data_IF_006472847052
#
_entry.id   IF_006472847052
#
_cell.length_a   1.000
_cell.length_b   1.000
_cell.length_c   1.000
_cell.angle_alpha   90.00
_cell.angle_beta   90.00
_cell.angle_gamma   90.00
#
_symmetry.space_group_name_H-M   'P 1'
#
loop_
_entity.id
_entity.type
_entity.pdbx_description
1 polymer ?
#
# COMPACT_ATOMS: atom_id res chain seq x y z
N UNK A 1 18.90 -4.29 7.19
CA UNK A 1 17.67 -5.44 6.78
C UNK A 1 16.83 -4.17 6.34
N UNK A 2 16.15 -4.44 5.39
CA UNK A 2 15.29 -3.85 5.04
C UNK A 2 14.02 -3.64 6.38
N UNK A 3 13.98 -2.55 6.76
CA UNK A 3 13.16 -2.25 7.71
C UNK A 3 11.39 -2.56 6.52
N UNK A 4 10.41 -3.44 6.96
CA UNK A 4 9.59 -3.43 6.41
C UNK A 4 8.67 -3.20 7.36
N UNK A 5 8.29 -2.11 7.17
CA UNK A 5 7.20 -1.40 8.40
C UNK A 5 5.47 -1.96 7.78
N UNK A 6 4.69 -2.67 8.80
CA UNK A 6 3.24 -3.50 7.84
C UNK A 6 2.79 -1.95 7.96
N UNK A 7 1.45 -1.82 7.27
CA UNK A 7 1.06 -0.86 7.77
C UNK A 7 -0.79 -1.30 7.92
N UNK A 8 -1.18 -0.89 9.23
CA UNK A 8 -2.09 -1.27 9.62
C UNK A 8 -3.40 -0.08 10.11
N UNK A 9 -3.25 0.63 10.60
CA UNK A 9 -3.71 1.67 10.87
C UNK A 9 -3.88 3.20 10.10
N UNK A 10 -5.42 3.59 10.18
CA UNK A 10 -5.55 5.39 8.83
C UNK A 10 -4.47 6.17 8.96
N UNK A 11 -3.55 6.26 10.28
CA UNK A 11 -2.43 6.89 10.21
C UNK A 11 -1.33 6.54 9.22
N UNK A 12 -1.00 5.44 9.67
CA UNK A 12 0.25 4.52 8.49
C UNK A 12 -0.45 4.72 7.16
N UNK A 13 -1.38 4.41 6.66
CA UNK A 13 -1.67 4.71 5.37
C UNK A 13 -1.63 6.32 4.73
N UNK A 14 -2.12 7.24 5.73
CA UNK A 14 -1.78 8.29 5.56
C UNK A 14 -0.39 9.12 5.51
N UNK A 15 0.53 9.08 6.24
CA UNK A 15 1.62 8.92 6.38
C UNK A 15 2.27 8.42 4.96
N UNK A 16 1.94 7.24 4.35
CA UNK A 16 2.85 7.13 3.19
C UNK A 16 1.71 7.81 1.91
N UNK A 17 1.10 8.16 1.98
CA UNK A 17 -0.28 8.88 1.08
C UNK A 17 1.13 10.26 0.90
N UNK A 18 0.85 11.01 1.92
CA UNK A 18 1.79 12.31 2.38
C UNK A 18 2.88 12.12 1.77
N UNK A 19 3.49 11.20 2.29
CA UNK A 19 5.18 11.15 1.80
C UNK A 19 5.47 10.67 0.46
N UNK A 20 4.29 10.27 -0.24
CA UNK A 20 4.65 9.32 -1.29
C UNK A 20 5.71 8.12 -1.41
N UNK A 21 5.47 7.43 -0.37
CA UNK A 21 6.44 6.10 0.39
C UNK A 21 5.53 5.03 -1.13
N UNK A 22 6.32 4.70 -1.46
CA UNK A 22 5.98 3.19 -2.09
C UNK A 22 5.76 2.46 -1.25
N UNK A 23 5.09 1.32 -1.69
CA UNK A 23 4.29 0.38 -0.67
C UNK A 23 4.40 -1.45 -1.51
N UNK A 24 4.22 -2.53 -0.86
CA UNK A 24 4.21 -3.57 -1.58
C UNK A 24 2.90 -3.90 -1.06
N UNK A 25 2.07 -4.90 -1.86
CA UNK A 25 0.90 -5.38 -1.57
C UNK A 25 1.01 -6.59 -1.66
N UNK A 26 0.91 -7.45 -0.66
CA UNK A 26 0.16 -8.99 -0.37
C UNK A 26 -0.98 -9.88 -0.34
N UNK A 27 -0.92 -10.43 -1.32
CA UNK A 27 -2.69 -11.02 -1.34
C UNK A 27 -2.47 -12.81 -1.03
N UNK A 28 -3.10 -13.52 -0.11
CA UNK A 28 -3.01 -14.61 0.27
C UNK A 28 -1.47 -15.27 0.08
N UNK A 29 -0.78 -15.10 0.82
CA UNK A 29 1.07 -15.06 0.81
C UNK A 29 1.48 -14.52 -0.51
N UNK A 30 1.13 -14.02 -1.63
CA UNK A 30 1.36 -13.64 -3.01
C UNK A 30 1.93 -12.10 -3.38
N UNK A 31 2.76 -11.67 -4.00
CA UNK A 31 3.10 -10.43 -4.15
C UNK A 31 2.21 -9.99 -5.10
N UNK A 32 1.41 -9.06 -4.89
CA UNK A 32 0.20 -8.78 -5.99
C UNK A 32 0.90 -7.39 -6.84
N UNK A 33 1.43 -6.37 -6.08
CA UNK A 33 2.01 -5.26 -6.35
C UNK A 33 3.34 -5.21 -5.50
N UNK A 34 4.20 -4.60 -6.09
CA UNK A 34 5.89 -4.27 -5.67
C UNK A 34 6.53 -2.73 -5.28
N UNK A 35 5.86 -1.94 -5.54
CA UNK A 35 5.75 -0.38 -5.17
C UNK A 35 5.09 0.38 -6.02
N UNK A 36 3.59 0.23 -5.58
CA UNK A 36 2.88 1.42 -6.00
C UNK A 36 2.32 2.11 -4.99
N UNK A 37 1.95 3.64 -5.09
CA UNK A 37 2.18 4.82 -4.31
C UNK A 37 -0.07 4.22 -3.86
N UNK A 38 -0.10 4.59 -2.55
CA UNK A 38 -1.51 4.90 -2.19
C UNK A 38 -1.90 6.77 -2.73
N UNK A 39 -3.01 6.11 -3.07
CA UNK A 39 -3.47 7.81 -3.72
C UNK A 39 -4.36 8.09 -2.70
N UNK A 40 -4.97 7.09 -2.43
CA UNK A 40 -6.86 7.37 -1.43
C UNK A 40 -6.61 5.97 -0.83
N UNK A 41 -7.47 6.26 0.50
CA UNK A 41 -7.81 4.98 1.08
C UNK A 41 -9.50 5.42 1.74
N UNK A 42 -10.05 4.23 2.10
CA UNK A 42 -10.97 4.42 2.80
C UNK A 42 -11.19 3.53 4.14
N UNK A 43 -11.99 3.21 4.92
CA UNK A 43 -12.00 2.06 6.01
C UNK A 43 -12.20 0.81 5.61
N UNK A 44 -12.79 0.42 4.05
CA UNK A 44 -12.14 -1.02 3.44
C UNK A 44 -11.63 -1.36 2.31
N UNK A 45 -11.11 0.18 1.54
CA UNK A 45 -10.27 -0.39 0.53
C UNK A 45 -8.99 0.83 0.51
N UNK A 46 -7.91 0.04 -0.02
CA UNK A 46 -6.93 0.75 -0.35
C UNK A 46 -6.90 1.20 -2.34
N UNK A 47 -6.90 2.66 -2.42
CA UNK A 47 -6.86 2.77 -3.74
C UNK A 47 -5.21 3.09 -3.78
N UNK A 48 -4.35 2.38 -5.10
CA UNK A 48 -3.27 2.55 -5.23
C UNK A 48 -3.04 3.15 -6.44
N UNK A 49 -1.93 3.62 -7.04
CA UNK A 49 -1.26 4.35 -8.71
C UNK A 49 0.03 3.04 -8.79
N UNK A 50 0.31 2.17 -9.79
CA UNK A 50 1.22 1.98 -10.36
C UNK A 50 2.33 2.41 -10.99
N UNK A 51 1.45 2.70 -11.95
CA UNK A 51 1.68 4.40 -13.31
C UNK A 51 0.36 5.17 -13.30
N UNK A 52 0.75 5.83 -14.02
CA UNK A 52 0.21 7.28 -14.64
C UNK A 52 -1.68 6.58 -14.80
N UNK A 53 -1.62 5.70 -15.93
CA UNK A 53 -2.70 4.97 -15.75
C UNK A 53 -3.27 3.78 -15.27
N UNK A 54 -2.69 3.91 -13.91
CA UNK A 54 -3.41 1.72 -13.58
C UNK A 54 -3.07 2.44 -12.39
N UNK A 55 -4.38 2.06 -11.87
CA UNK A 55 -5.30 2.48 -10.74
C UNK A 55 -5.21 0.68 -10.17
N UNK A 56 -4.93 0.02 -8.82
CA UNK A 56 -5.39 -0.19 -7.96
C UNK A 56 -6.34 -0.50 -6.98
N UNK A 57 -6.97 -1.22 -6.54
CA UNK A 57 -8.02 -1.59 -5.51
C UNK A 57 -8.26 -2.60 -4.69
N UNK A 58 -7.54 -2.62 -3.22
CA UNK A 58 -7.01 -3.47 -3.13
C UNK A 58 -8.45 -3.64 -1.10
N UNK A 59 -8.83 -4.57 -0.85
CA UNK A 59 -9.69 -4.86 0.66
C UNK A 59 -8.47 -4.75 1.49
N UNK A 60 -8.97 -3.84 2.30
CA UNK A 60 -8.00 -3.37 3.76
C UNK A 60 -7.91 -5.05 4.30
N UNK A 61 -8.78 -5.70 4.57
CA UNK A 61 -8.96 -7.17 5.46
C UNK A 61 -9.00 -7.94 4.50
N UNK A 62 -7.95 -7.98 3.36
CA UNK A 62 -8.01 -9.24 2.81
C UNK A 62 -6.41 -9.03 2.22
N UNK A 63 -5.57 -7.89 1.94
CA UNK A 63 -4.46 -7.81 1.64
C UNK A 63 -3.22 -7.20 2.82
N UNK A 64 -2.53 -7.73 2.83
CA UNK A 64 -1.06 -7.33 3.27
C UNK A 64 -0.32 -6.05 2.58
N UNK A 65 -0.11 -4.80 3.99
CA UNK A 65 0.37 -3.51 3.10
C UNK A 65 1.51 -3.32 3.97
N UNK A 66 2.89 -2.78 2.64
CA UNK A 66 3.99 -3.00 3.78
C UNK A 66 4.94 -1.55 3.02
N UNK A 67 5.26 -0.87 3.74
CA UNK A 67 6.06 0.50 3.45
C UNK A 67 7.83 -0.24 2.56
N UNK A 68 7.73 0.57 1.33
CA UNK A 68 9.54 0.32 1.04
C UNK A 68 10.17 1.60 0.97
N UNK A 69 11.21 1.71 2.08
CA UNK A 69 12.18 2.89 2.56
C UNK A 69 13.52 2.23 1.93
N UNK A 70 13.87 3.11 0.87
CA UNK A 70 15.31 2.93 0.63
C UNK A 70 16.54 3.23 1.75
#
# INVERSE_FOLDING_TARGET
MPIVRPLLTDQDFQEVMEQQIRIRIFKDNHLIDSGSLVIRFTDDTIITQSSVSSLGYHKRDACEFFEVRK
#
